data_IF_857674949894
#
_entry.id   IF_857674949894
#
_cell.length_a   1.000
_cell.length_b   1.000
_cell.length_c   1.000
_cell.angle_alpha   90.00
_cell.angle_beta   90.00
_cell.angle_gamma   90.00
#
_symmetry.space_group_name_H-M   'P 1'
#
loop_
_entity.id
_entity.type
_entity.pdbx_description
1 polymer ?
#
# COMPACT_ATOMS: atom_id res chain seq x y z
N UNK A 1 -7.14 18.23 -3.62
CA UNK A 1 -7.31 18.29 -2.39
C UNK A 1 -6.27 18.63 -1.32
N UNK A 2 -6.81 20.24 -0.50
CA UNK A 2 -5.56 20.09 0.34
C UNK A 2 -5.38 19.19 1.13
N UNK A 3 -4.36 19.15 1.86
CA UNK A 3 -3.17 18.35 2.33
C UNK A 3 -4.30 17.81 3.93
N UNK A 4 -4.39 19.88 4.41
CA UNK A 4 -5.44 20.01 5.89
C UNK A 4 -6.92 18.85 5.66
N UNK A 5 -7.22 18.76 4.37
CA UNK A 5 -8.52 18.22 4.15
C UNK A 5 -8.40 16.96 3.94
N UNK A 6 -7.24 16.19 3.48
CA UNK A 6 -6.94 15.10 3.20
C UNK A 6 -6.78 13.93 4.73
N UNK A 7 -5.81 14.98 5.96
CA UNK A 7 -5.66 14.47 7.08
C UNK A 7 -6.97 14.40 7.83
N UNK A 8 -7.94 14.97 7.80
CA UNK A 8 -9.20 15.09 8.43
C UNK A 8 -9.98 13.35 7.65
N UNK A 9 -9.52 13.56 6.17
CA UNK A 9 -10.20 12.56 6.12
C UNK A 9 -9.49 10.73 6.54
N UNK A 10 -8.58 11.28 6.54
CA UNK A 10 -7.55 9.74 7.35
C UNK A 10 -8.22 9.35 7.99
N UNK A 11 -8.13 10.66 8.70
CA UNK A 11 -8.73 10.74 10.24
C UNK A 11 -10.55 10.12 10.76
N UNK A 12 -10.93 10.34 10.00
CA UNK A 12 -12.65 9.76 9.84
C UNK A 12 -12.23 8.47 9.04
N UNK A 13 -11.78 8.25 8.32
CA UNK A 13 -11.24 6.41 8.01
C UNK A 13 -10.71 5.59 8.67
N UNK A 14 -9.71 6.12 9.88
CA UNK A 14 -9.11 5.23 10.92
C UNK A 14 -10.51 5.61 12.11
N UNK A 15 -11.12 6.29 12.31
CA UNK A 15 -12.27 6.18 13.38
C UNK A 15 -13.48 5.50 13.41
N UNK A 16 -13.35 5.15 11.85
CA UNK A 16 -14.16 4.17 11.21
C UNK A 16 -14.28 2.83 11.60
N UNK A 17 -13.33 2.51 11.08
CA UNK A 17 -12.26 1.23 11.46
C UNK A 17 -11.88 0.86 13.04
N UNK A 18 -11.69 1.82 13.72
CA UNK A 18 -11.67 1.58 15.21
C UNK A 18 -12.86 1.23 15.38
N UNK A 19 -14.50 2.16 14.86
CA UNK A 19 -15.40 2.16 15.45
C UNK A 19 -15.92 0.50 15.12
N UNK A 20 -15.69 0.33 14.02
CA UNK A 20 -16.00 -0.79 13.52
C UNK A 20 -15.04 -2.54 14.42
N UNK A 21 -13.91 -2.28 14.86
CA UNK A 21 -13.61 -3.00 15.35
C UNK A 21 -13.87 -3.12 17.02
N UNK A 22 -14.65 -1.95 17.53
CA UNK A 22 -15.38 -2.45 18.86
C UNK A 22 -16.57 -2.90 18.41
N UNK A 23 -17.22 -2.72 17.41
CA UNK A 23 -18.54 -3.91 16.92
C UNK A 23 -17.92 -5.52 17.21
N UNK A 24 -17.27 -5.62 16.15
CA UNK A 24 -16.22 -6.81 16.34
C UNK A 24 -16.08 -7.37 17.89
N UNK A 25 -15.17 -6.33 18.15
CA UNK A 25 -15.01 -7.22 20.36
C UNK A 25 -16.08 -7.44 21.06
N UNK A 26 -17.40 -5.95 20.71
CA UNK A 26 -18.69 -6.45 21.52
C UNK A 26 -19.10 -7.83 20.57
N UNK A 27 -19.04 -8.39 19.54
CA UNK A 27 -20.47 -9.38 19.11
C UNK A 27 -19.26 -10.49 18.87
N UNK A 28 -18.02 -10.52 18.43
CA UNK A 28 -17.20 -11.32 18.25
C UNK A 28 -15.70 -11.93 19.13
N UNK A 29 -15.91 -11.22 20.39
CA UNK A 29 -15.32 -10.77 21.29
C UNK A 29 -13.23 -10.39 21.12
N UNK A 30 -12.58 -10.28 22.44
CA UNK A 30 -11.53 -9.66 21.71
C UNK A 30 -10.30 -10.35 20.89
N UNK A 31 -10.44 -11.43 21.04
CA UNK A 31 -9.75 -12.51 20.21
C UNK A 31 -9.48 -11.76 18.89
N UNK A 32 -10.97 -11.56 18.20
CA UNK A 32 -11.43 -11.29 16.98
C UNK A 32 -10.62 -9.65 16.47
N UNK A 33 -11.41 -9.11 17.67
CA UNK A 33 -11.37 -7.71 17.45
C UNK A 33 -9.61 -7.10 17.16
N UNK A 34 -8.78 -8.45 17.98
CA UNK A 34 -7.40 -8.20 18.18
C UNK A 34 -6.72 -8.61 16.27
N UNK A 35 -7.11 -9.40 16.08
CA UNK A 35 -7.02 -9.59 14.76
C UNK A 35 -7.14 -8.86 13.50
N UNK A 36 -8.68 -8.80 14.09
CA UNK A 36 -9.27 -7.35 12.98
C UNK A 36 -8.09 -5.73 12.88
N UNK A 37 -7.71 -5.42 14.07
CA UNK A 37 -6.66 -4.71 14.63
C UNK A 37 -5.64 -4.57 13.69
N UNK A 38 -4.93 -6.44 14.01
CA UNK A 38 -3.51 -6.50 13.28
C UNK A 38 -3.75 -6.59 11.63
N UNK A 39 -4.68 -6.85 11.20
CA UNK A 39 -5.24 -7.20 9.63
C UNK A 39 -5.39 -6.01 9.09
N UNK A 40 -5.94 -4.19 9.78
CA UNK A 40 -5.84 -3.45 9.54
C UNK A 40 -4.70 -2.69 9.70
N UNK A 41 -3.86 -2.65 10.70
CA UNK A 41 -2.33 -1.90 11.04
C UNK A 41 -1.12 -2.44 9.41
N UNK A 42 -1.32 -3.75 9.79
CA UNK A 42 -0.32 -4.20 8.70
C UNK A 42 -1.28 -4.27 7.18
N UNK A 43 -2.18 -3.84 6.65
CA UNK A 43 -2.90 -3.71 5.71
C UNK A 43 -2.41 -2.04 5.54
N UNK A 44 -2.76 -1.44 6.39
CA UNK A 44 -2.37 0.21 6.16
C UNK A 44 -1.13 0.67 5.89
N UNK A 45 -0.18 0.00 6.58
CA UNK A 45 1.03 0.14 6.80
C UNK A 45 1.47 -0.30 5.51
N UNK A 46 1.34 -1.19 4.72
CA UNK A 46 1.96 -2.09 3.10
C UNK A 46 1.02 -1.01 2.21
N UNK A 47 0.26 -0.50 2.48
CA UNK A 47 -0.48 0.63 1.54
C UNK A 47 0.47 1.16 1.33
N UNK A 48 0.70 1.97 2.18
CA UNK A 48 1.66 3.66 2.05
C UNK A 48 2.94 3.02 0.86
N UNK A 49 3.88 1.53 0.94
CA UNK A 49 3.85 1.54 0.21
C UNK A 49 3.55 1.28 -1.43
N UNK A 50 2.22 0.49 -1.47
CA UNK A 50 1.36 0.82 -2.87
C UNK A 50 1.32 2.46 -3.46
N UNK A 51 1.42 3.28 -2.33
CA UNK A 51 1.16 4.70 -2.19
C UNK A 51 2.43 5.22 -3.52
N UNK A 52 3.26 4.98 -3.03
CA UNK A 52 4.84 5.39 -3.64
C UNK A 52 5.01 4.46 -4.90
N UNK A 53 4.19 3.49 -5.23
CA UNK A 53 4.47 3.34 -6.51
C UNK A 53 3.10 3.80 -7.25
N UNK A 54 2.24 4.41 -6.53
CA UNK A 54 1.06 5.16 -7.46
C UNK A 54 1.64 6.33 -8.10
N UNK A 55 2.51 6.87 -6.85
CA UNK A 55 3.02 8.35 -7.28
C UNK A 55 4.15 7.93 -8.22
N UNK A 56 5.02 7.19 -8.28
CA UNK A 56 6.02 6.75 -9.72
C UNK A 56 5.27 7.03 -10.69
N UNK A 57 4.20 6.04 -10.76
CA UNK A 57 3.45 5.81 -12.03
C UNK A 57 2.44 6.90 -12.66
N UNK A 58 2.22 7.68 -11.74
CA UNK A 58 1.26 9.17 -11.84
C UNK A 58 2.56 10.20 -12.96
N UNK A 59 3.83 10.02 -11.82
CA UNK A 59 4.83 11.15 -12.69
C UNK A 59 5.50 10.39 -14.12
N UNK A 60 5.77 9.36 -13.52
CA UNK A 60 6.22 8.44 -15.27
C UNK A 60 5.48 8.84 -16.34
N UNK A 61 3.83 9.03 -16.22
CA UNK A 61 2.92 9.17 -17.53
C UNK A 61 2.38 10.49 -17.22
N UNK A 62 2.93 11.24 -16.27
CA UNK A 62 2.80 13.21 -16.13
C UNK A 62 1.56 13.12 -16.12
N UNK A 63 0.81 12.68 -15.47
CA UNK A 63 -0.71 12.65 -14.85
C UNK A 63 -0.97 13.93 -14.18
N UNK A 64 -1.77 14.68 -14.52
CA UNK A 64 -2.03 16.10 -13.53
C UNK A 64 -2.77 15.48 -12.81
N UNK A 65 -2.88 16.14 -11.11
CA UNK A 65 -3.47 16.31 -10.14
C UNK A 65 -4.70 15.41 -9.93
N UNK A 66 -5.58 16.68 -10.87
CA UNK A 66 -7.03 16.70 -11.04
C UNK A 66 -7.48 15.14 -11.76
N UNK A 67 -6.84 14.70 -12.89
CA UNK A 67 -7.30 13.56 -12.97
C UNK A 67 -6.45 11.96 -12.61
N UNK A 68 -5.74 12.50 -11.67
CA UNK A 68 -5.93 10.79 -10.48
C UNK A 68 -6.71 10.78 -9.61
N UNK A 69 -7.46 11.52 -8.88
CA UNK A 69 -8.47 11.13 -8.32
C UNK A 69 -9.71 10.30 -9.10
N UNK A 70 -9.83 10.84 -10.30
CA UNK A 70 -10.73 9.81 -11.17
C UNK A 70 -10.26 8.44 -10.97
N UNK A 71 -8.90 7.95 -11.27
CA UNK A 71 -8.18 6.98 -11.64
C UNK A 71 -8.36 5.86 -10.47
N UNK A 72 -7.74 6.77 -9.39
CA UNK A 72 -7.66 6.15 -7.62
C UNK A 72 -9.31 5.48 -7.39
N UNK A 73 -10.31 6.46 -8.08
CA UNK A 73 -11.61 5.91 -7.53
C UNK A 73 -11.59 4.59 -8.25
N UNK A 74 -11.38 4.26 -9.37
CA UNK A 74 -12.17 3.11 -9.89
C UNK A 74 -10.55 2.32 -9.92
N UNK A 75 -9.67 2.44 -9.23
CA UNK A 75 -8.45 1.60 -9.16
C UNK A 75 -8.93 1.26 -7.20
N UNK A 76 -9.40 1.91 -6.36
CA UNK A 76 -9.68 1.48 -5.00
C UNK A 76 -11.26 0.06 -5.52
N UNK A 77 -11.81 0.50 -5.98
CA UNK A 77 -13.25 -0.26 -6.75
C UNK A 77 -12.27 -2.10 -7.35
N UNK A 78 -11.18 -1.71 -8.34
CA UNK A 78 -11.01 -2.79 -8.70
C UNK A 78 -9.88 -3.88 -7.43
N UNK A 79 -8.98 -3.05 -6.69
CA UNK A 79 -8.69 -3.70 -5.68
C UNK A 79 -9.46 -3.67 -4.37
N UNK A 80 -10.72 -3.78 -4.30
CA UNK A 80 -11.47 -4.01 -3.64
C UNK A 80 -12.15 -5.80 -3.96
N UNK A 81 -12.58 -5.74 -5.05
CA UNK A 81 -12.80 -6.76 -5.51
C UNK A 81 -11.79 -7.41 -5.92
N UNK A 82 -10.25 -7.53 -6.79
CA UNK A 82 -9.38 -8.45 -6.72
C UNK A 82 -9.05 -8.98 -5.66
N UNK A 83 -8.50 -8.16 -4.10
CA UNK A 83 -8.41 -8.43 -2.77
C UNK A 83 -9.38 -9.56 -2.49
N UNK A 84 -10.61 -9.51 -2.60
CA UNK A 84 -11.69 -10.43 -2.29
C UNK A 84 -11.41 -11.76 -2.73
N UNK A 85 -10.99 -11.67 -4.49
CA UNK A 85 -10.91 -12.61 -4.76
C UNK A 85 -9.42 -14.02 -4.31
N UNK A 86 -8.47 -12.67 -4.12
CA UNK A 86 -7.10 -13.55 -3.63
C UNK A 86 -7.28 -13.83 -2.04
N UNK A 87 -8.03 -13.04 -1.25
CA UNK A 87 -8.21 -13.60 -0.15
C UNK A 87 -9.18 -14.75 -0.56
N UNK A 88 -9.94 -15.05 -1.21
CA UNK A 88 -10.80 -16.14 -0.89
C UNK A 88 -10.18 -17.49 -1.34
N UNK A 89 -9.31 -17.32 -2.26
CA UNK A 89 -8.59 -18.20 -3.09
C UNK A 89 -7.19 -18.28 -2.13
N UNK A 90 -6.87 -17.65 -1.34
CA UNK A 90 -5.45 -17.79 -0.82
C UNK A 90 -5.93 -18.87 0.84
N UNK A 91 -7.30 -18.12 1.11
CA UNK A 91 -7.29 -19.50 2.68
C UNK A 91 -7.97 -20.30 2.06
N UNK A 92 -8.41 -21.10 0.84
CA UNK A 92 -8.57 -22.31 0.28
C UNK A 92 -7.06 -22.76 0.21
N UNK A 93 -6.11 -22.57 -0.17
CA UNK A 93 -4.72 -22.56 -0.24
C UNK A 93 -3.95 -23.12 0.83
N UNK A 94 -4.03 -22.28 1.70
CA UNK A 94 -3.78 -22.45 3.37
C UNK A 94 -4.59 -23.54 4.31
N UNK A 95 -5.25 -23.33 3.65
CA UNK A 95 -6.09 -24.59 4.61
C UNK A 95 -6.25 -26.16 4.20
N UNK A 96 -5.72 -26.32 2.35
CA UNK A 96 -5.17 -27.34 2.22
C UNK A 96 -3.63 -27.57 1.87
N UNK A 97 -2.80 -26.62 2.39
CA UNK A 97 -1.31 -26.69 2.48
C UNK A 97 -0.74 -25.81 3.68
N UNK A 98 -0.49 -26.62 4.33
CA UNK A 98 -0.09 -25.88 5.77
C UNK A 98 1.26 -25.21 5.33
N UNK A 99 1.90 -25.51 4.65
CA UNK A 99 3.65 -25.77 4.96
C UNK A 99 3.41 -24.38 3.78
N UNK A 100 2.38 -23.97 3.21
CA UNK A 100 2.54 -22.38 2.47
C UNK A 100 2.61 -21.14 2.97
N UNK A 101 2.26 -21.60 4.45
CA UNK A 101 2.75 -20.02 5.36
C UNK A 101 4.41 -20.30 5.47
N UNK A 102 5.27 -20.94 5.28
CA UNK A 102 6.51 -20.84 5.53
C UNK A 102 7.01 -20.39 4.19
N UNK A 103 6.15 -20.62 2.79
CA UNK A 103 6.58 -19.63 1.72
C UNK A 103 6.79 -18.71 1.57
N UNK A 104 5.47 -18.41 2.44
CA UNK A 104 5.12 -16.72 2.75
C UNK A 104 6.07 -16.16 3.58
N UNK A 105 6.07 -17.59 4.63
CA UNK A 105 7.15 -16.27 4.82
C UNK A 105 8.50 -16.04 4.71
N UNK A 106 8.92 -16.55 3.54
CA UNK A 106 9.79 -16.22 2.97
C UNK A 106 10.22 -15.63 1.97
N UNK A 107 8.71 -15.38 1.08
CA UNK A 107 8.51 -14.02 0.58
C UNK A 107 8.46 -12.84 1.45
N UNK A 108 8.10 -12.83 1.78
CA UNK A 108 7.70 -11.69 3.43
C UNK A 108 9.04 -11.33 3.76
N UNK A 109 10.29 -12.05 3.93
CA UNK A 109 11.70 -11.86 4.46
C UNK A 109 12.09 -11.03 3.10
N UNK A 110 12.35 -11.92 2.08
CA UNK A 110 12.87 -11.16 0.72
C UNK A 110 11.93 -10.12 0.07
N UNK A 111 10.49 -10.26 0.26
CA UNK A 111 9.95 -8.23 -0.23
C UNK A 111 10.91 -7.31 1.14
N UNK A 112 10.77 -7.64 2.01
CA UNK A 112 11.63 -6.71 3.23
C UNK A 112 12.82 -6.01 2.73
N UNK A 113 13.84 -7.15 2.54
CA UNK A 113 15.33 -6.90 2.38
C UNK A 113 15.26 -6.45 0.86
N UNK A 114 14.47 -6.72 -0.31
CA UNK A 114 14.41 -5.99 -1.31
C UNK A 114 14.45 -4.51 -1.45
N UNK A 115 13.15 -4.11 -0.40
CA UNK A 115 12.52 -3.00 -0.08
C UNK A 115 13.46 -2.07 0.64
N UNK A 116 14.72 -2.60 1.03
CA UNK A 116 15.53 -1.82 2.10
C UNK A 116 17.57 -1.74 1.19
N UNK A 117 17.69 -2.66 0.52
CA UNK A 117 18.60 -2.76 -0.59
C UNK A 117 18.52 -2.57 -1.69
N UNK A 118 17.20 -2.65 -1.90
CA UNK A 118 16.55 -2.39 -4.02
C UNK A 118 17.24 -1.58 -4.10
N UNK A 119 18.23 -0.60 -4.94
CA UNK A 119 17.86 0.57 -5.72
C UNK A 119 16.32 1.12 -6.19
N UNK A 120 16.34 1.82 -6.19
CA UNK A 120 15.04 2.41 -6.43
C UNK A 120 15.44 3.30 -7.72
N UNK A 121 16.25 2.57 -8.86
CA UNK A 121 16.59 3.68 -10.38
C UNK A 121 15.06 4.05 -10.20
N UNK A 122 14.24 5.18 -10.74
CA UNK A 122 13.63 6.15 -12.12
C UNK A 122 13.10 4.86 -12.40
N UNK A 123 11.99 4.25 -12.17
CA UNK A 123 11.76 2.77 -13.08
C UNK A 123 10.33 4.02 -14.06
N UNK A 124 10.83 3.84 -15.28
CA UNK A 124 9.76 4.19 -16.62
C UNK A 124 8.68 3.25 -16.52
N UNK A 125 7.54 3.57 -15.84
CA UNK A 125 6.28 2.61 -16.15
C UNK A 125 5.99 3.18 -17.57
N UNK A 126 6.37 3.54 -18.52
CA UNK A 126 5.81 3.81 -20.12
C UNK A 126 6.78 3.02 -20.89
N UNK A 127 7.68 2.00 -20.20
CA UNK A 127 7.83 1.04 -20.97
C UNK A 127 7.77 -0.63 -20.39
N UNK A 128 6.37 -0.31 -19.51
CA UNK A 128 6.16 -1.34 -18.51
C UNK A 128 5.69 -2.70 -19.62
N UNK A 129 6.08 -4.17 -19.15
CA UNK A 129 5.94 -5.18 -19.46
C UNK A 129 3.66 -4.98 -20.07
N UNK A 130 3.55 -4.59 -18.82
CA UNK A 130 1.91 -4.47 -19.28
C UNK A 130 1.79 -3.76 -20.07
N UNK A 131 1.89 -2.24 -20.23
CA UNK A 131 1.82 -1.34 -20.88
C UNK A 131 1.97 -2.10 -22.46
N UNK A 132 3.21 -2.97 -22.80
CA UNK A 132 3.60 -3.60 -23.79
C UNK A 132 1.88 -4.45 -24.29
N UNK A 133 1.78 -5.45 -23.54
CA UNK A 133 0.79 -6.29 -23.46
C UNK A 133 -0.84 -5.66 -23.63
N UNK A 134 -0.81 -4.36 -23.40
CA UNK A 134 -2.40 -3.58 -23.00
C UNK A 134 -2.05 -3.07 -24.66
N UNK A 135 -0.77 -2.35 -24.83
CA UNK A 135 -1.16 -1.83 -26.43
C UNK A 135 -1.07 -2.97 -27.89
N UNK A 136 -1.29 -4.38 -27.30
CA UNK A 136 -1.25 -5.56 -28.38
C UNK A 136 -2.78 -5.95 -28.08
N UNK A 137 -3.65 -5.18 -27.00
CA UNK A 137 -4.53 -5.72 -27.62
C UNK A 137 -5.65 -4.71 -27.46
N UNK A 138 -5.54 -3.41 -26.98
CA UNK A 138 -6.10 -2.29 -27.50
C UNK A 138 -5.35 -1.44 -27.47
N UNK A 139 -5.43 -0.42 -28.91
CA UNK A 139 -4.70 0.62 -29.74
C UNK A 139 -4.93 1.89 -28.40
N UNK A 140 -3.66 2.06 -28.22
CA UNK A 140 -3.72 3.25 -26.79
C UNK A 140 -3.26 4.44 -27.77
N UNK A 141 -4.02 6.08 -27.30
CA UNK A 141 -3.72 7.39 -28.38
C UNK A 141 -2.51 7.66 -27.15
N UNK A 142 -1.79 8.63 -27.90
CA UNK A 142 -0.13 8.98 -27.34
C UNK A 142 -0.47 10.27 -26.69
N UNK A 143 -2.08 10.91 -26.76
CA UNK A 143 -2.16 12.20 -26.32
C UNK A 143 -3.30 12.18 -24.97
N UNK A 144 -2.95 12.47 -23.89
CA UNK A 144 -3.56 12.65 -22.71
C UNK A 144 -5.35 13.77 -23.06
N UNK A 145 -6.32 12.82 -23.29
CA UNK A 145 -7.29 13.21 -23.42
C UNK A 145 -8.50 13.70 -22.01
N UNK A 146 -7.80 14.61 -21.42
CA UNK A 146 -8.89 15.03 -19.83
C UNK A 146 -8.82 13.56 -18.82
N UNK A 147 -9.89 13.58 -18.99
CA UNK A 147 -10.63 12.44 -18.02
C UNK A 147 -11.04 11.55 -18.42
N UNK A 148 -11.53 11.53 -19.96
CA UNK A 148 -11.91 10.12 -20.66
C UNK A 148 -10.75 9.18 -20.78
N UNK A 149 -11.43 7.82 -20.10
CA UNK A 149 -10.80 6.50 -20.50
C UNK A 149 -10.19 6.42 -21.65
N UNK A 150 -11.72 6.23 -22.84
CA UNK A 150 -11.47 6.12 -24.20
C UNK A 150 -12.02 6.88 -24.92
N UNK A 151 -11.58 7.46 -26.24
CA UNK A 151 -11.98 8.13 -27.13
C UNK A 151 -11.78 7.27 -28.49
N UNK A 152 -12.69 7.96 -29.35
CA UNK A 152 -13.07 7.73 -30.41
C UNK A 152 -12.19 8.35 -31.52
N UNK A 153 -11.57 7.99 -32.39
CA UNK A 153 -10.90 8.37 -33.38
C UNK A 153 -10.93 8.05 -34.95
N UNK A 154 -11.32 8.23 -35.85
CA UNK A 154 -11.05 7.36 -37.00
C UNK A 154 -11.99 6.02 -37.19
N UNK A 155 -13.22 6.59 -36.08
CA UNK A 155 -13.98 5.04 -36.38
C UNK A 155 -13.87 3.97 -35.10
N UNK A 156 -12.36 3.94 -34.84
CA UNK A 156 -12.12 2.90 -33.81
C UNK A 156 -11.74 3.63 -32.24
N UNK A 157 -12.02 2.48 -31.38
CA UNK A 157 -12.05 3.11 -29.99
C UNK A 157 -10.09 2.53 -29.44
N UNK A 158 -10.09 3.53 -29.05
CA UNK A 158 -8.74 4.30 -28.71
C UNK A 158 -8.78 4.53 -27.07
N UNK A 159 -7.76 3.29 -25.97
CA UNK A 159 -7.73 3.41 -24.76
C UNK A 159 -6.66 5.27 -24.67
N UNK A 160 -6.98 5.86 -23.49
CA UNK A 160 -6.02 6.77 -23.21
C UNK A 160 -4.87 6.38 -22.35
N UNK A 161 -4.25 7.53 -22.16
CA UNK A 161 -2.60 6.95 -21.05
C UNK A 161 -3.41 7.15 -19.73
N UNK A 162 -4.90 7.35 -19.27
CA UNK A 162 -5.59 7.24 -18.16
C UNK A 162 -5.96 6.30 -18.16
N UNK A 163 -6.50 5.49 -18.88
CA UNK A 163 -6.65 3.75 -18.92
C UNK A 163 -5.45 2.85 -18.97
N UNK A 164 -4.88 3.32 -19.55
CA UNK A 164 -3.09 2.45 -19.33
C UNK A 164 -2.77 2.87 -17.47
N UNK A 165 -2.56 3.58 -17.35
CA UNK A 165 -2.35 3.77 -16.02
C UNK A 165 -3.36 3.37 -14.94
N UNK A 166 -4.30 3.31 -15.09
CA UNK A 166 -5.63 2.14 -14.01
C UNK A 166 -5.43 0.94 -14.61
N UNK A 167 -4.87 0.32 -15.28
CA UNK A 167 -4.49 -1.39 -15.76
C UNK A 167 -3.20 -1.24 -14.69
N UNK A 168 -2.18 -0.60 -15.19
CA UNK A 168 -1.07 -0.77 -14.33
C UNK A 168 -1.00 -0.51 -12.61
N UNK A 169 -2.25 0.58 -12.11
CA UNK A 169 -2.09 0.78 -10.69
C UNK A 169 -2.93 -0.49 -10.13
N UNK A 170 -3.45 -1.10 -11.17
CA UNK A 170 -4.88 -2.76 -10.99
C UNK A 170 -3.72 -3.88 -10.72
N UNK A 171 -2.71 -3.83 -11.81
CA UNK A 171 -1.73 -5.06 -12.01
C UNK A 171 -0.66 -4.78 -10.68
N UNK A 172 -0.19 -3.51 -10.27
CA UNK A 172 0.50 -3.36 -8.91
C UNK A 172 0.31 -3.54 -7.55
N UNK A 173 -1.52 -3.46 -7.61
CA UNK A 173 -2.15 -4.05 -6.66
C UNK A 173 -2.33 -5.93 -6.41
N UNK A 174 -2.17 -6.36 -7.45
CA UNK A 174 -1.86 -7.51 -7.84
C UNK A 174 -0.61 -8.09 -7.03
N UNK A 175 0.42 -7.25 -7.51
CA UNK A 175 1.94 -7.63 -7.19
C UNK A 175 2.01 -7.68 -5.66
N UNK A 176 1.39 -6.36 -5.27
CA UNK A 176 1.44 -6.40 -4.03
C UNK A 176 0.25 -6.90 -2.89
N UNK A 177 -0.12 -7.87 -2.97
CA UNK A 177 -1.00 -8.97 -2.90
C UNK A 177 -0.56 -9.64 -2.59
N UNK A 178 1.06 -10.07 -2.97
CA UNK A 178 1.49 -11.22 -2.88
C UNK A 178 2.34 -11.28 -1.89
N UNK A 179 2.57 -9.45 -0.99
CA UNK A 179 3.54 -9.01 0.24
C UNK A 179 1.96 -9.18 1.03
N UNK A 180 1.02 -8.34 0.98
CA UNK A 180 0.00 -8.08 1.71
C UNK A 180 -1.06 -9.38 2.69
N UNK A 181 -1.18 -10.10 1.75
CA UNK A 181 -2.09 -11.46 1.89
C UNK A 181 -1.39 -12.35 2.68
N UNK A 182 -0.58 -12.89 2.58
CA UNK A 182 0.77 -13.50 3.46
C UNK A 182 1.15 -12.75 4.85
N UNK A 183 0.98 -11.64 4.57
CA UNK A 183 1.26 -10.78 5.97
C UNK A 183 -0.34 -10.69 6.98
N UNK A 184 -0.95 -10.72 6.06
CA UNK A 184 -2.42 -10.65 6.80
C UNK A 184 -2.49 -12.10 7.67
N UNK A 185 -2.38 -13.24 6.74
CA UNK A 185 -2.53 -14.63 7.44
C UNK A 185 -1.65 -14.74 8.26
N UNK A 186 -0.54 -14.34 8.58
CA UNK A 186 0.12 -14.73 9.73
C UNK A 186 -0.60 -13.74 11.30
N UNK A 187 -1.54 -12.79 10.86
CA UNK A 187 -2.51 -12.93 11.86
C UNK A 187 -3.71 -13.60 12.29
N UNK A 188 -4.47 -13.95 11.04
CA UNK A 188 -5.91 -14.26 10.43
C UNK A 188 -6.13 -15.32 9.61
N UNK A 189 -6.54 -16.29 9.37
CA UNK A 189 -7.18 -17.24 8.62
C UNK A 189 -8.54 -16.81 8.08
N UNK A 190 -9.44 -15.76 9.20
CA UNK A 190 -10.72 -15.62 8.88
C UNK A 190 -10.98 -15.03 7.87
N UNK A 191 -11.87 -15.68 7.34
CA UNK A 191 -12.30 -14.70 5.84
C UNK A 191 -12.79 -13.50 5.93
N UNK A 192 -13.61 -13.48 6.88
CA UNK A 192 -14.26 -12.37 7.82
C UNK A 192 -13.41 -10.99 7.87
N UNK A 193 -12.76 -11.44 9.22
CA UNK A 193 -11.85 -10.83 9.33
C UNK A 193 -10.87 -10.54 8.52
N UNK A 194 -10.44 -10.89 8.00
CA UNK A 194 -9.08 -10.79 6.94
C UNK A 194 -9.46 -9.94 5.75
N UNK A 195 -11.23 -9.75 5.00
CA UNK A 195 -11.55 -8.79 4.50
C UNK A 195 -11.76 -8.03 5.06
N UNK A 196 -12.65 -7.66 6.20
CA UNK A 196 -13.36 -6.85 6.24
C UNK A 196 -11.92 -5.44 6.47
N UNK A 197 -11.08 -5.70 7.30
CA UNK A 197 -9.73 -5.28 7.92
C UNK A 197 -9.27 -4.49 6.82
N UNK A 198 -8.99 -5.40 5.67
CA UNK A 198 -8.20 -4.92 4.29
C UNK A 198 -9.41 -4.21 3.47
N UNK A 199 -10.62 -4.16 3.22
CA UNK A 199 -11.56 -3.40 2.70
C UNK A 199 -11.00 -1.70 3.70
N UNK A 200 -11.13 -1.99 5.13
CA UNK A 200 -10.60 -0.64 6.07
C UNK A 200 -9.90 0.26 5.44
N UNK A 201 -8.42 -0.63 5.31
CA UNK A 201 -7.21 -0.18 5.13
C UNK A 201 -7.54 0.47 3.81
N UNK A 202 -8.14 -0.14 2.44
CA UNK A 202 -8.07 0.32 1.10
C UNK A 202 -8.99 1.88 0.71
N UNK A 203 -10.34 1.77 2.08
CA UNK A 203 -10.99 2.86 1.73
C UNK A 203 -10.68 4.32 2.07
N UNK A 204 -9.53 4.46 3.09
CA UNK A 204 -8.70 5.50 3.87
C UNK A 204 -7.47 5.63 2.56
N UNK A 205 -7.06 5.02 1.40
CA UNK A 205 -6.25 5.13 0.69
C UNK A 205 -5.94 6.21 -0.38
N UNK A 206 -7.37 6.77 -0.58
CA UNK A 206 -7.39 8.01 -1.39
C UNK A 206 -6.89 9.01 -0.93
N UNK A 207 -7.92 9.65 0.60
CA UNK A 207 -6.84 10.25 1.18
C UNK A 207 -5.43 10.44 2.04
N UNK A 208 -4.77 8.80 1.98
CA UNK A 208 -3.73 8.61 2.33
C UNK A 208 -2.67 9.27 1.82
N UNK A 209 -3.03 8.70 -0.49
CA UNK A 209 -2.20 9.13 -1.12
C UNK A 209 -2.17 10.87 -1.23
N UNK A 210 -3.01 11.49 -0.96
CA UNK A 210 -3.29 13.27 -1.15
C UNK A 210 -2.36 13.87 -0.19
N UNK A 211 -1.97 13.05 1.45
CA UNK A 211 -1.05 13.52 2.34
C UNK A 211 0.02 13.14 2.02
N UNK A 212 0.26 11.79 1.69
CA UNK A 212 1.52 11.35 0.91
C UNK A 212 2.04 12.06 0.34
N UNK A 213 1.60 12.10 -1.21
CA UNK A 213 2.22 13.19 -2.29
C UNK A 213 2.53 14.87 -1.94
N UNK A 214 1.34 14.89 -0.61
CA UNK A 214 2.35 16.51 0.45
C UNK A 214 3.28 16.33 0.83
N UNK A 215 3.17 15.09 1.49
CA UNK A 215 4.52 15.07 2.58
C UNK A 215 5.97 13.77 2.16
N UNK A 216 5.68 13.65 0.55
CA UNK A 216 6.60 12.92 0.06
C UNK A 216 8.10 12.66 0.85
N UNK A 217 8.43 14.02 0.62
CA UNK A 217 9.74 13.96 1.41
C UNK A 217 10.17 13.97 2.37
N UNK A 218 9.13 13.64 3.03
CA UNK A 218 9.11 13.76 4.90
C UNK A 218 8.74 12.15 5.58
N UNK A 219 8.62 11.04 4.34
CA UNK A 219 8.55 10.01 4.34
C UNK A 219 9.43 8.83 4.41
N UNK A 220 10.43 9.35 3.83
CA UNK A 220 11.63 8.21 3.81
C UNK A 220 11.74 6.99 4.07
N UNK A 221 11.55 7.34 5.55
CA UNK A 221 11.86 5.90 6.74
C UNK A 221 10.72 5.51 6.77
N UNK A 222 9.63 5.70 6.16
CA UNK A 222 8.18 4.97 6.72
C UNK A 222 8.45 3.65 5.59
N UNK A 223 9.23 4.17 3.95
CA UNK A 223 9.58 2.51 3.90
C UNK A 223 10.23 1.59 4.56
N UNK A 224 11.96 1.97 5.40
CA UNK A 224 12.10 1.03 5.99
C UNK A 224 11.22 0.37 7.10
N UNK A 225 10.32 1.31 7.58
CA UNK A 225 9.66 0.73 8.76
C UNK A 225 8.61 -0.64 8.37
N UNK A 226 8.36 -0.47 6.86
CA UNK A 226 7.45 -1.12 6.05
C UNK A 226 8.09 -2.58 5.90
N UNK A 227 9.30 -2.47 5.68
CA UNK A 227 10.14 -3.29 5.38
C UNK A 227 10.03 -4.29 6.87
N UNK A 228 10.96 -3.97 7.81
CA UNK A 228 10.97 -4.55 8.93
C UNK A 228 9.54 -4.80 9.43
N UNK A 229 8.72 -4.47 9.09
CA UNK A 229 7.30 -5.50 9.58
C UNK A 229 6.89 -6.17 8.82
N UNK A 230 7.63 -6.72 7.58
CA UNK A 230 7.65 -7.46 6.69
C UNK A 230 8.65 -8.37 6.84
N UNK A 231 9.60 -7.71 7.22
CA UNK A 231 10.96 -9.29 7.79
C UNK A 231 10.41 -9.58 9.14
N UNK A 232 9.88 -8.93 9.92
CA UNK A 232 9.30 -9.58 10.98
C UNK A 232 8.22 -10.32 10.82
N UNK A 233 7.35 -9.95 10.16
CA UNK A 233 5.99 -11.01 9.66
C UNK A 233 6.48 -12.33 9.37
N UNK A 234 7.60 -12.17 8.08
CA UNK A 234 8.13 -13.52 7.67
C UNK A 234 8.57 -14.11 8.44
N UNK A 235 9.27 -13.57 9.51
CA UNK A 235 10.04 -14.70 10.71
C UNK A 235 8.85 -14.99 11.63
N UNK A 236 7.96 -14.36 11.79
CA UNK A 236 6.81 -15.17 12.78
C UNK A 236 6.61 -16.29 11.89
N UNK A 237 6.00 -16.00 10.92
CA UNK A 237 5.81 -17.40 10.42
C UNK A 237 6.16 -18.26 9.86
N UNK A 238 7.83 -18.30 9.95
CA UNK A 238 8.91 -19.25 9.45
C UNK A 238 9.33 -19.80 11.18
N UNK A 239 9.03 -19.10 12.35
CA UNK A 239 9.14 -20.13 13.62
C UNK A 239 7.89 -20.73 13.97
N UNK A 240 6.67 -20.43 13.61
CA UNK A 240 5.97 -21.82 13.22
C UNK A 240 6.48 -23.19 12.94
N UNK A 241 7.34 -23.14 12.41
CA UNK A 241 8.05 -24.26 12.02
C UNK A 241 9.02 -25.15 13.48
N UNK A 242 9.06 -24.43 14.19
CA UNK A 242 9.58 -24.62 15.40
C UNK A 242 8.32 -24.85 16.50
N UNK A 243 6.93 -24.72 16.25
CA UNK A 243 6.09 -25.07 16.96
C UNK A 243 6.03 -23.60 18.12
N UNK A 244 6.40 -22.88 18.19
CA UNK A 244 6.43 -21.65 18.49
C UNK A 244 5.92 -20.25 17.95
N UNK A 245 4.74 -20.30 19.00
CA UNK A 245 3.49 -19.17 18.57
C UNK A 245 3.67 -17.60 19.17
N UNK A 246 4.21 -16.53 17.82
CA UNK A 246 4.69 -15.11 19.27
C UNK A 246 2.98 -14.99 19.24
N UNK A 247 2.48 -14.64 20.53
CA UNK A 247 1.19 -13.87 20.93
C UNK A 247 0.83 -12.60 20.05
N UNK A 248 -0.51 -12.78 19.34
CA UNK A 248 -1.10 -11.76 18.69
C UNK A 248 -0.63 -10.53 19.24
N UNK A 249 -0.79 -9.91 20.69
CA UNK A 249 -0.67 -8.80 21.17
C UNK A 249 1.03 -8.55 20.90
N UNK A 250 1.92 -9.21 21.70
CA UNK A 250 3.46 -8.83 21.18
C UNK A 250 3.39 -8.55 19.34
N UNK A 251 3.05 -9.43 18.89
CA UNK A 251 2.86 -9.19 16.96
C UNK A 251 2.29 -7.64 16.74
N UNK A 252 1.11 -7.57 17.42
CA UNK A 252 0.51 -6.14 17.10
C UNK A 252 1.68 -4.44 17.67
N UNK A 253 1.90 -5.27 19.16
CA UNK A 253 3.27 -4.21 19.53
C UNK A 253 4.35 -3.76 18.67
N UNK A 254 5.10 -4.69 18.23
CA UNK A 254 6.07 -4.40 17.25
C UNK A 254 5.33 -3.77 16.29
N UNK A 255 4.75 -4.33 15.54
CA UNK A 255 4.48 -3.65 14.14
C UNK A 255 4.12 -2.58 14.33
N UNK A 256 3.24 -1.98 15.20
CA UNK A 256 2.90 -0.94 16.17
C UNK A 256 4.32 0.34 16.29
N UNK A 257 4.92 -0.32 16.71
CA UNK A 257 6.24 0.20 17.43
C UNK A 257 6.77 0.51 16.38
N UNK A 258 7.27 -0.18 15.45
CA UNK A 258 7.90 -0.54 13.91
C UNK A 258 7.50 0.69 12.91
N UNK A 259 6.07 1.32 12.63
CA UNK A 259 5.37 2.38 11.84
C UNK A 259 5.37 3.47 12.86
N UNK A 260 5.33 3.61 13.92
CA UNK A 260 5.14 4.75 14.99
C UNK A 260 6.57 5.41 15.25
N UNK A 261 7.34 4.83 14.89
CA UNK A 261 9.08 4.63 15.23
C UNK A 261 9.42 5.25 13.49
N UNK A 262 9.08 4.75 12.93
CA UNK A 262 9.36 4.85 11.39
C UNK A 262 8.83 6.22 10.37
N UNK A 263 7.92 6.73 11.19
CA UNK A 263 7.03 8.30 10.96
C UNK A 263 7.41 9.27 11.73
N UNK A 264 8.15 8.46 13.05
CA UNK A 264 8.80 9.84 14.14
C UNK A 264 10.25 10.08 13.46
N UNK A 265 11.07 9.01 13.26
CA UNK A 265 12.46 9.28 12.63
C UNK A 265 12.17 9.86 11.79
N UNK A 266 11.36 9.76 10.45
CA UNK A 266 11.07 10.39 9.13
C UNK A 266 10.91 11.98 9.45
N UNK A 267 9.94 12.22 10.39
CA UNK A 267 9.62 13.86 10.74
C UNK A 267 10.54 14.44 11.46
N UNK A 268 11.41 13.92 12.51
CA UNK A 268 12.59 14.14 12.79
C UNK A 268 14.04 14.69 12.19
N UNK A 269 14.30 13.97 11.08
CA UNK A 269 15.10 13.59 9.86
C UNK A 269 15.04 14.63 9.13
N UNK A 270 13.75 14.86 8.49
CA UNK A 270 13.40 16.32 8.04
C UNK A 270 13.30 17.17 7.93
N UNK A 271 13.45 17.31 9.53
CA UNK A 271 13.08 18.60 10.25
C UNK A 271 14.74 19.39 10.42
N UNK A 272 15.58 17.82 10.46
CA UNK A 272 16.99 18.35 10.80
C UNK A 272 17.54 18.66 9.18
N UNK A 273 17.26 18.26 7.93
CA UNK A 273 18.39 18.28 6.44
C UNK A 273 17.44 19.79 6.28
N UNK A 274 16.26 20.30 6.76
CA UNK A 274 16.16 21.74 6.30
C UNK A 274 16.52 22.97 7.59
N UNK A 275 16.77 22.48 8.56
CA UNK A 275 17.75 23.31 9.70
C UNK A 275 19.00 23.97 9.24
N UNK A 276 19.23 22.26 8.64
CA UNK A 276 20.84 22.17 8.26
C UNK A 276 21.14 23.26 6.65
N UNK A 277 20.16 23.36 5.64
CA UNK A 277 19.49 23.89 4.46
C UNK A 277 19.53 25.27 4.86
N UNK A 278 18.83 26.30 5.85
CA UNK A 278 18.57 27.43 6.06
C UNK A 278 20.00 27.72 6.88
N UNK A 279 20.71 27.22 7.95
CA UNK A 279 21.84 27.55 8.13
C UNK A 279 22.98 27.57 7.41
N UNK A 280 22.78 26.98 6.11
CA UNK A 280 23.97 26.79 5.05
C UNK A 280 23.31 28.53 3.81
N UNK A 281 22.24 28.81 3.63
CA UNK A 281 22.00 29.50 2.73
C UNK A 281 22.22 31.04 3.62
N UNK A 282 21.99 30.40 5.17
CA UNK A 282 22.59 32.23 5.68
C UNK A 282 23.73 32.39 5.82
N UNK A 283 24.62 31.45 6.25
CA UNK A 283 26.50 31.51 6.15
C UNK A 283 26.33 31.87 4.44
N UNK A 284 25.73 31.82 3.31
CA UNK A 284 26.33 32.34 1.99
C UNK A 284 25.61 33.40 1.62
N UNK A 285 24.87 34.54 2.45
CA UNK A 285 24.43 35.68 2.13
C UNK A 285 25.37 36.46 2.99
N UNK A 286 26.00 36.39 3.99
CA UNK A 286 26.82 37.01 4.88
C UNK A 286 28.29 37.10 4.31
N UNK A 287 28.60 36.42 2.94
CA UNK A 287 30.09 36.31 2.00
C UNK A 287 29.61 36.90 0.90
#
# INVERSE_FOLDING_TARGET
MTARKAVKFVLMWMSLAVLFNLGVWYFEGSAKALEFLGGYIIELSLSVDNLFVFLMIFTSFGIKKEYQRRTLNYGIIGAIVLRAIFILLGIKVVNSIHWILYIFGLILIVSGFKMIFGHEDNKDYTDSKVLKILKKIIPVSDTLHEEKFFIRHGGKLLATPLFAVLIIIESSDVLFAIDSIPAVFSISTDPFIVYTSNIFAILGLRSLYFVLNALHEKFKYVKVGVALILMFTGVKLGILFFHIEIPIVISLATIFALLVGSIIISLIATRKEKKDEEEVKLKKVDL
#
